data_IF_405125493215
#
_entry.id   IF_405125493215
#
_cell.length_a   1.000
_cell.length_b   1.000
_cell.length_c   1.000
_cell.angle_alpha   90.00
_cell.angle_beta   90.00
_cell.angle_gamma   90.00
#
_symmetry.space_group_name_H-M   'P 1'
#
loop_
_entity.id
_entity.type
_entity.pdbx_description
1 polymer ?
#
# COMPACT_ATOMS: atom_id res chain seq x y z
N UNK A 1 -23.45 11.22 -4.38
CA UNK A 1 -22.27 9.85 -4.21
C UNK A 1 -21.17 10.84 -3.57
N UNK A 2 -20.18 10.99 -2.86
CA UNK A 2 -19.62 11.31 -2.07
C UNK A 2 -18.61 11.48 -2.54
N UNK A 3 -17.29 12.05 -3.08
CA UNK A 3 -16.17 11.61 -3.55
C UNK A 3 -15.11 11.68 -2.17
N UNK A 4 -15.00 10.69 -1.57
CA UNK A 4 -13.73 10.73 -0.59
C UNK A 4 -12.72 10.75 -0.43
N UNK A 5 -12.35 10.33 -1.60
CA UNK A 5 -10.82 10.46 -2.21
C UNK A 5 -10.63 12.17 -2.57
N UNK A 6 -11.73 12.81 -3.33
CA UNK A 6 -10.98 13.96 -3.73
C UNK A 6 -11.56 15.09 -2.58
N UNK A 7 -12.34 14.61 -1.21
CA UNK A 7 -12.32 15.45 -0.54
C UNK A 7 -11.40 14.94 1.05
N UNK A 8 -10.39 14.02 0.26
CA UNK A 8 -9.38 13.52 1.79
C UNK A 8 -10.09 13.25 2.67
N UNK A 9 -11.19 12.87 2.88
CA UNK A 9 -11.78 12.21 4.04
C UNK A 9 -12.13 10.96 3.99
N UNK A 10 -11.40 9.82 2.90
CA UNK A 10 -10.46 8.60 2.82
C UNK A 10 -9.29 8.70 4.17
N UNK A 11 -9.48 6.69 4.80
CA UNK A 11 -8.45 6.51 5.83
C UNK A 11 -7.68 6.12 4.88
N UNK A 12 -6.88 6.15 4.00
CA UNK A 12 -5.66 5.18 3.07
C UNK A 12 -4.63 5.86 3.49
N UNK A 13 -3.73 4.86 3.21
CA UNK A 13 -2.13 4.94 3.78
C UNK A 13 -1.61 6.01 2.31
N UNK A 14 -1.07 6.70 3.32
CA UNK A 14 -0.19 7.85 2.65
C UNK A 14 0.56 7.12 1.77
N UNK A 15 1.17 5.42 1.17
CA UNK A 15 1.54 4.83 0.48
C UNK A 15 0.73 3.56 -0.26
N UNK A 16 -0.61 4.12 -0.22
CA UNK A 16 -1.81 3.60 -0.97
C UNK A 16 -2.64 4.49 -2.44
N UNK A 17 -3.58 4.07 -2.74
CA UNK A 17 -4.06 4.67 -4.37
C UNK A 17 -5.36 4.44 -3.77
N UNK A 18 -6.21 5.52 -3.56
CA UNK A 18 -7.56 5.78 -3.20
C UNK A 18 -8.30 5.53 -4.38
N UNK A 19 -9.25 4.72 -4.31
CA UNK A 19 -10.42 4.78 -6.13
C UNK A 19 -11.78 4.79 -4.84
N UNK A 20 -12.37 5.58 -5.73
CA UNK A 20 -13.87 6.26 -5.32
C UNK A 20 -14.80 5.30 -6.22
N UNK A 21 -15.67 4.57 -5.28
CA UNK A 21 -16.93 3.64 -5.82
C UNK A 21 -17.99 4.06 -5.32
N UNK A 22 -19.28 3.82 -6.44
CA UNK A 22 -20.38 4.21 -6.44
C UNK A 22 -20.67 3.13 -4.61
N UNK A 23 -21.20 4.09 -3.56
CA UNK A 23 -21.22 4.16 -2.23
C UNK A 23 -20.60 3.87 -1.56
N UNK A 24 -18.94 3.98 -1.54
CA UNK A 24 -18.03 3.34 -1.10
C UNK A 24 -16.85 4.24 -1.86
N UNK A 25 -15.45 4.14 -0.83
CA UNK A 25 -14.12 4.03 -1.93
C UNK A 25 -13.53 2.61 -1.30
N UNK A 26 -12.59 2.42 -1.98
CA UNK A 26 -11.48 1.50 -1.70
C UNK A 26 -9.85 2.15 -1.89
N UNK A 27 -9.00 1.74 -0.58
CA UNK A 27 -7.74 1.99 -0.96
C UNK A 27 -6.63 0.59 -0.92
N UNK A 28 -5.26 0.91 -1.93
CA UNK A 28 -4.83 -0.92 -2.88
C UNK A 28 -3.58 0.38 -2.08
N UNK A 29 -2.84 -0.45 -1.34
CA UNK A 29 -1.16 -0.38 -1.40
C UNK A 29 -0.47 -0.11 -2.72
N UNK A 30 0.19 0.86 -3.10
CA UNK A 30 1.08 1.04 -3.81
C UNK A 30 2.58 0.10 -4.26
N UNK A 31 2.77 -0.38 -5.51
CA UNK A 31 3.68 -0.94 -6.40
C UNK A 31 4.72 -0.99 -5.01
N UNK A 32 5.21 -2.24 -4.12
CA UNK A 32 6.42 -2.25 -3.24
C UNK A 32 6.35 -2.21 -1.99
N UNK A 33 4.55 -1.80 -1.58
CA UNK A 33 4.03 -1.61 -0.27
C UNK A 33 3.16 -3.03 -0.10
N UNK A 34 3.09 -3.65 1.07
CA UNK A 34 1.93 -4.83 1.42
C UNK A 34 1.24 -4.31 2.78
N UNK A 35 -0.06 -4.47 2.57
CA UNK A 35 -1.08 -4.09 3.72
C UNK A 35 -2.53 -4.22 3.15
N UNK A 36 -3.81 -4.03 3.83
CA UNK A 36 -5.22 -3.74 3.98
C UNK A 36 -5.29 -2.21 3.08
N UNK A 37 -4.47 -1.27 2.60
CA UNK A 37 -4.72 -0.30 1.91
C UNK A 37 -4.75 1.12 2.82
N UNK A 38 -5.03 0.90 3.95
CA UNK A 38 -4.70 1.74 5.38
C UNK A 38 -3.83 1.67 6.27
N UNK A 39 -3.16 0.68 6.50
CA UNK A 39 -1.93 0.23 6.80
C UNK A 39 -0.92 -0.39 5.40
N UNK A 40 -0.10 0.23 4.97
CA UNK A 40 1.24 0.06 4.05
C UNK A 40 2.25 0.10 4.65
N UNK A 41 2.94 -1.32 4.46
CA UNK A 41 3.98 -1.33 5.22
C UNK A 41 4.98 -1.55 3.61
N UNK A 42 6.12 -0.89 3.83
CA UNK A 42 7.43 -1.43 2.60
C UNK A 42 7.50 -2.46 2.92
N UNK A 43 7.19 -3.35 1.57
CA UNK A 43 7.83 -4.16 1.38
C UNK A 43 9.53 -3.59 1.28
N UNK A 44 10.60 -3.36 2.49
CA UNK A 44 11.55 -3.51 3.09
C UNK A 44 12.05 -4.63 1.58
N UNK A 45 12.40 -4.39 0.83
CA UNK A 45 12.53 -5.79 -0.14
C UNK A 45 13.59 -7.02 0.24
N UNK A 46 12.67 -7.73 0.74
CA UNK A 46 13.45 -8.99 1.63
C UNK A 46 13.68 -9.10 0.07
N UNK A 47 15.06 -8.71 -0.30
CA UNK A 47 16.27 -9.44 -0.87
C UNK A 47 16.50 -10.46 -0.38
N UNK A 48 15.52 -11.72 -0.23
CA UNK A 48 15.85 -13.18 -0.59
C UNK A 48 16.56 -13.32 -1.97
N UNK A 49 17.72 -12.59 -1.88
CA UNK A 49 18.73 -12.86 -2.73
C UNK A 49 19.80 -12.13 -2.50
N UNK A 50 20.07 -11.22 -1.19
CA UNK A 50 20.94 -11.18 -0.35
C UNK A 50 21.35 -11.65 0.85
N UNK A 51 20.06 -12.27 1.25
CA UNK A 51 20.40 -13.81 2.48
C UNK A 51 20.85 -14.80 2.04
N UNK A 52 20.75 -15.20 0.70
CA UNK A 52 21.25 -16.23 -0.05
C UNK A 52 22.53 -15.80 -0.47
N UNK A 53 22.88 -15.24 -0.82
CA UNK A 53 24.56 -14.52 -1.12
C UNK A 53 25.32 -14.03 0.06
N UNK A 54 25.08 -13.74 1.10
CA UNK A 54 26.04 -13.47 1.83
C UNK A 54 26.35 -14.13 3.09
N UNK A 55 25.63 -15.14 3.35
CA UNK A 55 26.35 -16.00 4.56
C UNK A 55 26.92 -17.50 4.16
N UNK A 56 27.61 -17.61 2.91
CA UNK A 56 28.35 -18.98 2.28
C UNK A 56 29.61 -18.29 2.00
N UNK A 57 30.38 -17.32 3.05
CA UNK A 57 31.55 -17.22 2.93
C UNK A 57 32.38 -16.86 4.52
#
# INVERSE_FOLDING_TARGET
EIDECANGADNCSPHASCTNTVGSYTCACRSGYMGDGVNCTGKEVYHNFHVYFVFLY
#
